data_IF_394420301837
#
_entry.id   IF_394420301837
#
_cell.length_a   1.000
_cell.length_b   1.000
_cell.length_c   1.000
_cell.angle_alpha   90.00
_cell.angle_beta   90.00
_cell.angle_gamma   90.00
#
_symmetry.space_group_name_H-M   'P 1'
#
loop_
_entity.id
_entity.type
_entity.pdbx_description
1 polymer ?
#
# COMPACT_ATOMS: atom_id res chain seq x y z
N UNK A 1 23.98 -5.09 -43.94
CA UNK A 1 23.32 -6.10 -44.04
C UNK A 1 22.22 -5.96 -42.90
N UNK A 2 20.80 -4.98 -43.29
CA UNK A 2 20.08 -4.64 -42.46
C UNK A 2 18.87 -5.58 -43.50
N UNK A 3 17.81 -6.02 -42.35
CA UNK A 3 16.06 -6.39 -42.86
C UNK A 3 15.73 -6.64 -41.34
N UNK A 4 14.35 -5.31 -40.74
CA UNK A 4 13.67 -4.49 -40.94
C UNK A 4 12.50 -5.96 -41.07
N UNK A 5 11.37 -5.55 -39.82
CA UNK A 5 9.68 -5.84 -40.71
C UNK A 5 9.31 -5.13 -39.25
N UNK A 6 8.69 -3.71 -39.95
CA UNK A 6 7.52 -3.25 -38.72
C UNK A 6 6.34 -3.55 -39.63
N UNK A 7 4.95 -3.24 -38.95
CA UNK A 7 4.03 -2.65 -39.19
C UNK A 7 3.20 -4.39 -39.61
N UNK A 8 2.13 -4.87 -38.55
CA UNK A 8 0.73 -5.16 -39.17
C UNK A 8 -0.17 -3.88 -39.53
N UNK A 9 -0.11 -3.50 -40.59
CA UNK A 9 -1.05 -3.04 -41.31
C UNK A 9 -2.32 -3.34 -41.11
N UNK A 10 -3.58 -2.77 -40.64
CA UNK A 10 -5.13 -2.91 -40.76
C UNK A 10 -5.26 -3.56 -41.76
N UNK A 11 -6.19 -4.72 -41.72
CA UNK A 11 -6.79 -5.40 -42.49
C UNK A 11 -7.44 -4.51 -42.93
N UNK A 12 -7.59 -3.69 -44.15
CA UNK A 12 -8.63 -3.61 -45.24
C UNK A 12 -9.74 -4.29 -45.30
N UNK A 13 -10.87 -4.62 -44.44
CA UNK A 13 -12.04 -5.68 -45.28
C UNK A 13 -12.69 -5.13 -46.48
N UNK A 14 -12.20 -5.40 -47.58
CA UNK A 14 -13.36 -5.09 -48.72
C UNK A 14 -14.05 -6.27 -48.40
N UNK A 15 -15.87 -5.97 -48.11
CA UNK A 15 -16.76 -6.55 -48.52
C UNK A 15 -17.58 -5.83 -48.68
N UNK A 16 -18.46 -5.95 -50.39
CA UNK A 16 -19.33 -5.57 -51.18
C UNK A 16 -20.78 -7.02 -50.34
N UNK A 17 -21.74 -5.98 -50.23
CA UNK A 17 -22.92 -6.33 -49.81
C UNK A 17 -23.41 -6.11 -47.70
N UNK A 18 -23.95 -4.93 -47.62
CA UNK A 18 -25.32 -4.70 -46.74
C UNK A 18 -25.22 -5.33 -45.68
N UNK A 19 -24.18 -5.75 -44.66
CA UNK A 19 -24.25 -5.93 -43.50
C UNK A 19 -23.55 -4.75 -42.64
N UNK A 20 -24.56 -4.64 -41.67
CA UNK A 20 -24.72 -3.64 -40.86
C UNK A 20 -23.23 -3.61 -40.39
N UNK A 21 -22.17 -3.11 -40.75
CA UNK A 21 -20.80 -3.20 -39.44
C UNK A 21 -21.38 -2.62 -38.05
N UNK A 22 -21.77 -3.23 -37.30
CA UNK A 22 -21.64 -3.44 -35.87
C UNK A 22 -20.14 -3.38 -35.53
N UNK A 23 -19.57 -2.03 -35.41
CA UNK A 23 -18.41 -1.22 -35.36
C UNK A 23 -18.05 -2.67 -33.68
N UNK A 24 -16.64 -3.33 -33.91
CA UNK A 24 -15.96 -3.68 -32.90
C UNK A 24 -16.53 -2.80 -31.80
N UNK A 25 -17.06 -2.95 -30.70
CA UNK A 25 -17.49 -1.92 -29.57
C UNK A 25 -15.82 -2.72 -28.46
N UNK A 26 -14.91 -1.61 -29.29
CA UNK A 26 -13.63 -1.43 -28.35
C UNK A 26 -13.58 -1.79 -27.07
N UNK A 27 -13.42 -3.35 -26.65
CA UNK A 27 -13.43 -3.49 -25.20
C UNK A 27 -13.07 -2.55 -24.14
N UNK A 28 -13.92 -2.26 -23.64
CA UNK A 28 -13.87 -1.65 -22.57
C UNK A 28 -12.57 -1.92 -21.50
N UNK A 29 -11.65 -1.12 -21.01
CA UNK A 29 -10.53 -1.60 -20.16
C UNK A 29 -10.81 -0.79 -18.98
N UNK A 30 -10.63 -1.20 -17.75
CA UNK A 30 -10.67 -0.73 -16.62
C UNK A 30 -9.62 0.33 -16.49
N UNK A 31 -8.40 0.38 -17.62
CA UNK A 31 -7.44 1.52 -17.36
C UNK A 31 -8.39 2.55 -18.42
N UNK A 32 -9.81 2.62 -18.79
CA UNK A 32 -10.30 3.57 -19.73
C UNK A 32 -10.64 4.34 -18.52
N UNK A 33 -11.05 3.79 -17.67
CA UNK A 33 -12.01 5.32 -16.70
C UNK A 33 -11.28 6.31 -16.26
N UNK A 34 -11.61 7.45 -16.22
CA UNK A 34 -11.14 8.49 -15.50
C UNK A 34 -10.31 8.70 -14.58
N UNK A 35 -9.41 9.11 -13.89
CA UNK A 35 -8.39 8.86 -12.52
C UNK A 35 -9.39 8.87 -11.42
N UNK A 36 -10.29 9.84 -11.29
CA UNK A 36 -10.82 10.03 -10.25
C UNK A 36 -11.87 8.59 -9.83
N UNK A 37 -12.31 7.65 -10.78
CA UNK A 37 -13.53 6.50 -10.77
C UNK A 37 -11.95 4.99 -10.17
N UNK A 38 -10.69 5.02 -10.94
CA UNK A 38 -9.73 4.67 -10.60
C UNK A 38 -9.06 4.68 -9.19
N UNK A 39 -8.88 6.28 -8.82
CA UNK A 39 -8.74 6.01 -7.25
C UNK A 39 -9.94 5.37 -6.37
N UNK A 40 -11.04 5.83 -6.71
CA UNK A 40 -12.09 5.58 -5.68
C UNK A 40 -12.38 3.70 -5.60
N UNK A 41 -12.26 3.18 -6.80
CA UNK A 41 -11.88 1.69 -6.83
C UNK A 41 -10.38 1.54 -5.93
N UNK A 42 -9.73 2.53 -6.40
CA UNK A 42 -7.94 1.71 -5.34
C UNK A 42 -8.89 2.07 -3.56
N UNK A 43 -9.30 3.23 -3.51
CA UNK A 43 -9.70 3.33 -2.30
C UNK A 43 -10.72 2.27 -1.74
N UNK A 44 -11.15 0.95 -1.85
CA UNK A 44 -12.37 0.10 -1.81
C UNK A 44 -11.63 -0.59 -0.57
N UNK A 45 -12.55 -0.56 0.77
CA UNK A 45 -11.90 -0.97 2.01
C UNK A 45 -11.30 -2.61 2.23
N UNK A 46 -11.80 -3.41 0.48
CA UNK A 46 -11.35 -5.11 0.63
C UNK A 46 -10.00 -4.83 0.00
N UNK A 47 -9.32 -3.65 -0.83
CA UNK A 47 -8.29 -3.58 -1.68
C UNK A 47 -7.11 -3.26 -0.20
N UNK A 48 -6.08 -4.02 0.45
CA UNK A 48 -5.37 -3.49 0.99
C UNK A 48 -3.97 -3.15 0.37
N UNK A 49 -2.75 -2.68 1.09
CA UNK A 49 -1.33 -2.06 0.08
C UNK A 49 -1.26 -2.94 -0.05
N UNK A 50 -0.88 -4.48 -0.31
CA UNK A 50 -0.28 -5.40 -1.34
C UNK A 50 -1.28 -4.99 -2.53
N UNK A 51 -2.49 -5.42 -2.46
CA UNK A 51 -3.07 -4.93 -3.62
C UNK A 51 -2.52 -3.70 -4.71
N UNK A 52 -3.03 -2.51 -3.62
CA UNK A 52 -2.63 -0.54 -4.35
C UNK A 52 -1.16 -1.28 -5.09
N UNK A 53 -0.33 -1.79 -4.11
CA UNK A 53 1.10 -1.99 -4.78
C UNK A 53 1.37 -2.60 -6.15
N UNK A 54 0.14 -3.90 -6.02
CA UNK A 54 0.31 -5.39 -6.61
C UNK A 54 -0.50 -4.37 -8.21
N UNK A 55 -1.19 -3.47 -7.76
CA UNK A 55 -2.47 -2.24 -9.21
C UNK A 55 -1.10 -1.79 -9.46
N UNK A 56 -0.39 -0.85 -9.23
CA UNK A 56 0.71 0.05 -9.44
C UNK A 56 1.86 -0.32 -9.95
N UNK A 57 1.80 -1.78 -10.28
CA UNK A 57 3.33 -2.64 -10.73
C UNK A 57 2.44 -3.01 -12.09
N UNK A 58 1.25 -2.81 -12.62
CA UNK A 58 0.70 -3.28 -13.52
C UNK A 58 0.71 -2.96 -14.92
N UNK A 59 0.59 -1.15 -15.01
CA UNK A 59 1.14 -0.50 -15.79
C UNK A 59 1.20 0.76 -15.69
N UNK A 60 1.80 1.76 -16.65
CA UNK A 60 2.20 2.95 -15.95
C UNK A 60 0.94 4.22 -15.67
N UNK A 61 -0.35 3.56 -16.09
CA UNK A 61 -1.64 4.53 -15.36
C UNK A 61 -1.74 4.51 -14.56
N UNK A 62 -1.92 2.84 -13.89
CA UNK A 62 -2.32 2.56 -12.27
C UNK A 62 -1.52 3.01 -11.51
N UNK A 63 -0.15 2.62 -12.11
CA UNK A 63 1.12 3.44 -11.50
C UNK A 63 0.85 5.07 -11.03
N UNK A 64 0.71 5.55 -12.24
CA UNK A 64 0.15 7.16 -11.86
C UNK A 64 -1.13 7.71 -10.88
N UNK A 65 -2.08 6.63 -10.86
CA UNK A 65 -3.15 6.79 -9.76
C UNK A 65 -2.65 6.46 -8.64
N UNK A 66 -2.11 5.49 -8.21
CA UNK A 66 -1.33 5.32 -7.24
C UNK A 66 -0.65 5.66 -6.49
N UNK A 67 0.15 6.76 -7.19
CA UNK A 67 1.43 7.47 -7.03
C UNK A 67 1.04 8.89 -7.02
N UNK A 68 -0.19 9.33 -7.06
CA UNK A 68 -0.81 10.40 -8.02
C UNK A 68 -0.64 11.70 -6.82
N UNK A 69 -2.16 12.02 -6.50
CA UNK A 69 -2.41 13.08 -5.38
C UNK A 69 -2.51 12.86 -4.36
N UNK A 70 -1.55 11.52 -3.61
CA UNK A 70 -1.77 10.91 -2.36
C UNK A 70 -2.91 10.07 -1.81
N UNK A 71 -4.27 10.42 -2.18
CA UNK A 71 -5.43 10.40 -1.80
C UNK A 71 -5.51 8.49 -1.72
N UNK A 72 -5.09 7.71 -2.57
CA UNK A 72 -5.29 6.35 -1.99
C UNK A 72 -4.36 6.02 -1.09
N UNK A 73 -3.16 6.08 -1.11
CA UNK A 73 -1.92 6.55 0.20
C UNK A 73 -2.92 6.86 1.14
N UNK A 74 -3.10 8.07 1.59
CA UNK A 74 -3.82 8.66 2.85
C UNK A 74 -5.27 8.01 2.93
N UNK A 75 -6.27 7.04 2.04
CA UNK A 75 -7.11 6.27 2.74
C UNK A 75 -6.75 5.43 3.06
N UNK A 76 -5.65 4.42 2.05
CA UNK A 76 -5.66 3.36 2.96
C UNK A 76 -5.09 3.32 4.75
N UNK A 77 -4.13 4.41 4.75
CA UNK A 77 -3.39 5.23 5.64
C UNK A 77 -4.59 5.27 7.50
N UNK A 78 -5.59 6.05 6.79
CA UNK A 78 -6.73 6.48 7.30
C UNK A 78 -7.32 5.27 8.13
N UNK A 79 -7.47 4.10 6.76
CA UNK A 79 -8.52 2.75 7.23
C UNK A 79 -7.39 1.99 8.23
N UNK A 80 -6.53 2.02 7.91
CA UNK A 80 -5.37 1.36 8.88
C UNK A 80 -5.26 1.69 10.18
N UNK A 81 -5.40 3.18 10.65
CA UNK A 81 -4.95 3.66 11.39
C UNK A 81 -5.62 4.76 11.59
N UNK A 82 -6.62 4.26 12.00
CA UNK A 82 -7.46 5.58 12.93
C UNK A 82 -7.43 6.14 13.94
N UNK A 83 -6.53 5.48 14.98
CA UNK A 83 -5.93 6.53 16.36
C UNK A 83 -4.74 7.73 15.95
N UNK A 84 -4.26 7.45 14.47
CA UNK A 84 -3.39 8.25 14.18
C UNK A 84 -4.10 10.01 13.49
N UNK A 85 -5.24 9.48 12.95
CA UNK A 85 -5.89 10.49 12.51
C UNK A 85 -6.06 12.17 13.39
N UNK A 86 -5.88 11.81 14.36
CA UNK A 86 -5.92 13.16 15.76
C UNK A 86 -4.48 13.53 15.44
N UNK A 87 -3.42 12.95 14.81
CA UNK A 87 -1.84 13.75 14.85
C UNK A 87 -1.99 14.85 13.79
N UNK A 88 -2.65 14.34 12.19
CA UNK A 88 -2.50 15.11 11.50
C UNK A 88 -4.05 16.35 11.11
N UNK A 89 -2.90 17.39 10.67
CA UNK A 89 -4.23 18.65 10.60
C UNK A 89 -4.89 18.20 9.13
N UNK A 90 -6.58 18.72 8.82
CA UNK A 90 -7.14 18.94 8.02
C UNK A 90 -6.76 19.33 6.60
N UNK A 91 -5.61 20.17 6.65
CA UNK A 91 -4.94 21.56 5.73
C UNK A 91 -3.78 21.11 5.42
N UNK A 92 -3.12 19.94 6.03
CA UNK A 92 -1.63 19.25 5.94
C UNK A 92 -1.36 18.51 4.62
N UNK A 93 -0.68 19.40 4.26
CA UNK A 93 -0.32 18.37 2.71
C UNK A 93 0.78 17.22 3.54
N UNK A 94 0.37 15.92 3.37
CA UNK A 94 1.12 15.21 4.29
C UNK A 94 1.40 14.12 3.05
N UNK A 95 3.04 13.69 2.60
CA UNK A 95 3.46 12.73 2.11
C UNK A 95 2.88 11.53 2.73
N UNK A 96 1.44 11.12 2.39
CA UNK A 96 1.05 9.29 2.76
C UNK A 96 1.44 8.44 2.35
N UNK A 97 2.11 8.46 1.34
CA UNK A 97 2.96 7.18 0.82
C UNK A 97 4.09 6.65 1.75
N UNK A 98 5.20 8.29 1.97
CA UNK A 98 6.21 8.12 3.08
C UNK A 98 5.77 7.85 4.64
N UNK A 99 4.89 8.56 4.64
CA UNK A 99 3.86 8.24 6.18
C UNK A 99 3.22 6.42 6.46
N UNK A 100 2.67 6.59 5.36
CA UNK A 100 2.14 4.63 5.40
C UNK A 100 3.57 3.86 5.67
N UNK A 101 4.40 3.78 4.59
CA UNK A 101 5.42 3.19 4.90
C UNK A 101 6.71 3.01 6.04
N UNK A 102 6.46 4.28 6.46
CA UNK A 102 7.91 4.15 7.66
C UNK A 102 6.68 3.73 8.98
N UNK A 103 5.68 4.19 9.33
CA UNK A 103 4.00 3.82 10.34
C UNK A 103 4.68 2.17 10.06
N UNK A 104 4.33 1.48 8.93
CA UNK A 104 4.18 -0.32 8.75
C UNK A 104 5.32 -0.61 9.24
N UNK A 105 6.60 -0.01 8.08
CA UNK A 105 7.92 -0.68 8.86
C UNK A 105 8.40 -0.20 10.25
N UNK A 106 7.78 0.53 11.02
CA UNK A 106 8.13 0.64 12.08
C UNK A 106 7.43 -0.43 13.16
N UNK A 107 5.80 -0.41 12.99
CA UNK A 107 4.83 -1.41 13.44
C UNK A 107 5.80 -3.04 13.26
N UNK A 108 6.19 -3.32 11.97
CA UNK A 108 6.75 -4.32 11.71
C UNK A 108 8.09 -4.57 12.49
N UNK A 109 8.78 -3.78 13.10
CA UNK A 109 9.96 -3.60 13.67
C UNK A 109 9.73 -4.07 15.29
N UNK A 110 9.00 -3.44 15.82
CA UNK A 110 7.62 -3.34 17.29
C UNK A 110 7.17 -4.82 17.11
N UNK A 111 6.96 -5.61 16.54
CA UNK A 111 6.06 -6.38 16.41
C UNK A 111 7.33 -7.66 16.53
N UNK A 112 8.13 -7.67 15.59
CA UNK A 112 9.40 -7.91 15.70
C UNK A 112 10.42 -8.22 17.20
N UNK A 113 10.51 -6.97 17.85
CA UNK A 113 10.55 -6.81 19.10
C UNK A 113 10.20 -7.46 19.95
N UNK A 114 8.60 -7.63 20.14
CA UNK A 114 7.81 -7.99 20.98
C UNK A 114 7.63 -9.18 20.82
N UNK A 115 7.91 -10.08 19.60
CA UNK A 115 7.92 -11.68 19.48
C UNK A 115 8.88 -12.11 20.12
N UNK A 116 10.28 -11.54 19.88
CA UNK A 116 11.73 -11.75 20.59
C UNK A 116 11.59 -11.84 21.67
N UNK A 117 11.18 -11.09 22.52
CA UNK A 117 10.53 -11.42 24.08
C UNK A 117 10.55 -12.58 24.84
N UNK A 118 9.56 -13.08 24.02
CA UNK A 118 9.46 -14.54 24.93
C UNK A 118 10.37 -15.59 24.16
N UNK A 119 10.91 -15.49 23.17
CA UNK A 119 12.32 -16.28 22.77
C UNK A 119 13.62 -15.82 23.78
N UNK A 120 13.56 -15.11 24.19
CA UNK A 120 15.10 -14.45 24.67
C UNK A 120 14.86 -14.70 26.41
N UNK A 121 13.47 -14.66 26.50
CA UNK A 121 13.32 -14.93 28.33
C UNK A 121 13.70 -16.53 27.95
N UNK A 122 13.58 -17.26 27.32
CA UNK A 122 13.58 -18.91 27.46
C UNK A 122 15.05 -19.21 26.86
N UNK A 123 15.82 -18.45 26.29
CA UNK A 123 17.27 -19.03 25.66
C UNK A 123 18.16 -18.37 26.17
N UNK A 124 18.30 -17.04 26.82
CA UNK A 124 19.14 -16.31 27.65
C UNK A 124 18.74 -16.79 29.07
N UNK A 125 20.09 -16.47 29.64
CA UNK A 125 19.81 -16.57 31.51
C UNK A 125 19.83 -14.25 31.80
N UNK A 126 19.26 -13.92 31.35
CA UNK A 126 19.27 -12.36 31.99
C UNK A 126 18.27 -12.21 32.86
N UNK A 127 18.13 -11.34 33.84
CA UNK A 127 16.85 -10.84 34.84
C UNK A 127 15.94 -10.69 33.99
N UNK A 128 15.07 -10.67 34.10
CA UNK A 128 13.66 -9.86 33.53
C UNK A 128 13.60 -8.44 32.67
N UNK A 129 14.22 -7.99 34.32
CA UNK A 129 14.31 -6.34 33.53
C UNK A 129 15.40 -6.14 32.51
N UNK A 130 16.44 -7.35 32.02
CA UNK A 130 17.42 -6.51 31.23
C UNK A 130 16.58 -7.25 29.73
N UNK A 131 16.20 -8.27 29.51
CA UNK A 131 15.23 -8.33 27.93
C UNK A 131 14.22 -7.50 27.89
N UNK A 132 13.43 -7.02 28.80
CA UNK A 132 12.85 -6.21 28.68
C UNK A 132 13.52 -4.58 28.48
N UNK A 133 14.53 -4.21 29.24
CA UNK A 133 15.29 -3.34 29.20
C UNK A 133 15.69 -2.66 27.56
N UNK A 134 16.27 -4.02 27.58
CA UNK A 134 16.93 -4.01 26.16
C UNK A 134 15.87 -3.49 24.60
N UNK A 135 15.11 -4.20 25.08
CA UNK A 135 13.72 -4.62 23.89
C UNK A 135 13.03 -3.07 23.59
N UNK A 136 12.97 -2.35 24.81
CA UNK A 136 12.29 -0.92 24.74
C UNK A 136 13.68 0.22 24.48
N UNK A 137 14.82 0.11 24.53
CA UNK A 137 15.92 0.55 23.91
C UNK A 137 16.01 0.62 22.71
N UNK A 138 15.36 -0.67 21.96
CA UNK A 138 15.78 -0.95 20.86
C UNK A 138 14.66 -0.35 19.72
N UNK A 139 13.25 -0.55 20.65
CA UNK A 139 11.77 0.14 20.22
C UNK A 139 12.42 1.92 20.00
N UNK A 140 12.88 2.65 21.24
CA UNK A 140 13.15 3.96 21.20
C UNK A 140 14.20 4.20 20.55
N UNK A 141 15.40 3.55 20.10
CA UNK A 141 16.36 3.44 18.56
C UNK A 141 15.86 3.50 17.22
N UNK A 142 14.63 3.42 16.95
CA UNK A 142 13.83 3.48 15.59
C UNK A 142 14.13 5.29 15.32
N UNK A 143 13.72 5.77 15.81
CA UNK A 143 13.50 6.76 15.73
C UNK A 143 12.25 7.50 15.02
N UNK A 144 11.20 6.94 15.09
CA UNK A 144 10.10 7.11 14.88
C UNK A 144 9.27 7.83 15.82
N UNK A 145 8.37 8.49 15.42
CA UNK A 145 7.07 9.55 16.24
C UNK A 145 6.67 8.62 17.30
N UNK A 146 6.68 9.04 18.49
CA UNK A 146 6.10 8.07 19.54
C UNK A 146 4.99 7.78 19.39
N UNK A 147 3.88 8.61 18.58
CA UNK A 147 2.30 7.87 18.32
C UNK A 147 2.34 6.70 17.54
N UNK A 148 3.30 6.17 16.95
CA UNK A 148 3.73 5.25 16.14
C UNK A 148 3.39 3.68 16.90
N UNK A 149 4.97 4.40 17.75
CA UNK A 149 5.14 2.88 18.92
C UNK A 149 3.96 2.44 19.68
N UNK A 150 3.44 3.59 20.60
CA UNK A 150 2.35 4.00 20.57
C UNK A 150 0.76 2.98 20.64
N UNK A 151 0.65 3.38 19.27
CA UNK A 151 -0.45 3.26 18.61
C UNK A 151 -0.22 1.68 18.19
N UNK A 152 0.90 1.03 18.06
CA UNK A 152 1.35 -0.34 17.15
C UNK A 152 1.26 -1.20 19.08
N UNK A 153 1.69 -0.77 19.68
CA UNK A 153 1.71 -1.44 21.38
C UNK A 153 0.34 -1.73 21.56
N UNK A 154 -0.63 -0.44 21.63
CA UNK A 154 -1.85 -0.62 21.73
C UNK A 154 -2.18 -1.71 20.82
N UNK A 155 -2.32 -1.79 19.77
CA UNK A 155 -2.90 -2.67 18.94
C UNK A 155 -2.28 -3.82 19.31
N UNK A 156 -1.47 -4.28 19.66
CA UNK A 156 -0.63 -5.88 19.95
C UNK A 156 -1.33 -6.12 21.08
N UNK A 157 -1.43 -5.36 22.64
CA UNK A 157 -2.16 -5.21 23.48
C UNK A 157 -3.64 -5.82 23.32
N UNK A 158 -4.46 -4.93 22.26
CA UNK A 158 -5.92 -5.24 21.95
C UNK A 158 -6.29 -6.07 20.99
N UNK A 159 -5.54 -6.08 20.48
CA UNK A 159 -5.50 -8.00 19.38
C UNK A 159 -5.57 -8.96 20.03
N UNK A 160 -7.12 -9.42 20.24
CA UNK A 160 -7.78 -11.07 20.66
C UNK A 160 -7.21 -11.60 20.12
N UNK A 161 -6.26 -11.77 19.11
CA UNK A 161 -6.56 -12.86 17.89
C UNK A 161 -5.08 -13.23 17.83
N UNK A 162 -4.33 -14.23 18.19
CA UNK A 162 -3.39 -15.32 17.99
C UNK A 162 -3.64 -16.16 16.68
#
# INVERSE_FOLDING_TARGET
MAATSVAAEGGCCLRLNGAVCREPQAAKRLTDLPAELLEHILCFPVLDHEDVCGASRACKRLHDVCHGRGKVWGHQYKLRWPRLQKYYGQNECCDWLSEYRTRHTVGLQIRRTVESISKRFFTEVPCVGQVLGDSFAEIQSLGAPEHFCEDELLFILNSEKW
#
